data_IF_877282797747
#
_entry.id   IF_877282797747
#
_cell.length_a   1.000
_cell.length_b   1.000
_cell.length_c   1.000
_cell.angle_alpha   90.00
_cell.angle_beta   90.00
_cell.angle_gamma   90.00
#
_symmetry.space_group_name_H-M   'P 1'
#
loop_
_entity.id
_entity.type
_entity.pdbx_description
1 polymer ?
#
# COMPACT_ATOMS: atom_id res chain seq x y z
N UNK A 1 -19.94 -34.66 64.74
CA UNK A 1 -20.34 -35.60 63.67
C UNK A 1 -19.88 -34.53 62.20
N UNK A 2 -19.05 -34.91 61.95
CA UNK A 2 -18.10 -35.44 60.59
C UNK A 2 -19.64 -35.94 59.29
N UNK A 3 -18.74 -35.35 58.38
CA UNK A 3 -17.74 -35.49 57.46
C UNK A 3 -17.67 -34.52 56.55
N UNK A 4 -16.46 -34.02 56.03
CA UNK A 4 -15.58 -34.52 55.21
C UNK A 4 -16.00 -33.92 53.62
N UNK A 5 -15.44 -33.06 53.32
CA UNK A 5 -15.05 -32.59 51.50
C UNK A 5 -13.16 -32.88 51.53
N UNK A 6 -12.99 -33.89 50.72
CA UNK A 6 -11.78 -33.28 50.08
C UNK A 6 -10.83 -33.20 49.27
N UNK A 7 -9.61 -32.44 49.83
CA UNK A 7 -8.80 -32.06 49.05
C UNK A 7 -8.44 -32.89 47.79
N UNK A 8 -8.57 -32.05 46.43
CA UNK A 8 -7.66 -32.08 45.73
C UNK A 8 -7.46 -30.71 45.32
N UNK A 9 -5.50 -31.07 44.87
CA UNK A 9 -4.63 -29.73 44.35
C UNK A 9 -4.61 -29.26 43.07
N UNK A 10 -4.90 -28.31 43.33
CA UNK A 10 -4.53 -27.46 41.93
C UNK A 10 -2.93 -27.35 42.37
N UNK A 11 -2.05 -27.72 40.77
CA UNK A 11 -0.84 -27.45 40.62
C UNK A 11 -0.28 -25.79 40.48
N UNK A 12 0.11 -25.67 40.91
CA UNK A 12 0.50 -24.06 40.72
C UNK A 12 1.51 -23.97 39.35
N UNK A 13 1.39 -23.74 38.58
CA UNK A 13 2.48 -23.75 37.60
C UNK A 13 3.07 -22.35 37.00
N UNK A 14 3.91 -22.23 36.80
CA UNK A 14 4.93 -21.13 37.22
C UNK A 14 4.28 -20.08 35.47
N UNK A 15 5.23 -18.59 35.43
CA UNK A 15 4.96 -18.17 34.37
C UNK A 15 6.11 -18.21 33.60
N UNK A 16 6.54 -19.12 32.69
CA UNK A 16 7.87 -18.86 31.79
C UNK A 16 7.11 -18.82 30.22
N UNK A 17 6.71 -18.14 29.94
CA UNK A 17 6.42 -18.10 28.55
C UNK A 17 7.60 -16.79 27.76
N UNK A 18 8.60 -17.68 27.79
CA UNK A 18 9.64 -16.78 27.14
C UNK A 18 9.37 -16.45 25.67
N UNK A 19 9.15 -15.35 25.74
CA UNK A 19 9.68 -14.09 23.88
C UNK A 19 10.59 -14.88 23.42
N UNK A 20 10.48 -15.87 22.29
CA UNK A 20 10.83 -16.23 21.64
C UNK A 20 11.25 -14.91 20.58
N UNK A 21 12.54 -14.13 20.76
CA UNK A 21 13.55 -13.55 20.02
C UNK A 21 13.66 -13.59 19.21
N UNK A 22 12.47 -13.60 17.70
CA UNK A 22 13.17 -13.58 16.22
C UNK A 22 14.29 -12.49 15.92
N UNK A 23 15.34 -13.01 15.96
CA UNK A 23 16.53 -12.32 15.64
C UNK A 23 16.61 -11.47 14.32
N UNK A 24 16.37 -9.81 14.62
CA UNK A 24 16.46 -9.30 13.41
C UNK A 24 17.58 -9.36 12.57
N UNK A 25 18.14 -10.50 12.31
CA UNK A 25 19.57 -10.56 12.16
C UNK A 25 19.40 -12.25 10.78
N UNK A 26 18.84 -11.83 10.09
CA UNK A 26 18.74 -13.53 9.16
C UNK A 26 19.81 -12.87 8.11
N UNK A 27 20.48 -13.58 7.92
CA UNK A 27 21.29 -12.86 6.96
C UNK A 27 21.07 -13.06 5.11
N UNK A 28 20.67 -12.07 4.82
CA UNK A 28 21.09 -11.82 2.93
C UNK A 28 21.23 -12.76 2.57
N UNK A 29 20.73 -13.15 0.97
CA UNK A 29 21.36 -14.32 0.81
C UNK A 29 22.42 -13.38 -0.63
N UNK A 30 23.55 -14.20 -0.18
CA UNK A 30 25.15 -13.74 -0.86
C UNK A 30 25.41 -13.88 -2.43
N UNK A 31 23.97 -14.01 -3.06
CA UNK A 31 24.10 -14.04 -4.00
C UNK A 31 23.24 -12.51 -5.03
N UNK A 32 22.48 -11.73 -3.96
CA UNK A 32 22.40 -10.61 -4.04
C UNK A 32 23.09 -9.49 -4.20
N UNK A 33 23.58 -8.70 -5.80
CA UNK A 33 25.00 -7.96 -5.74
C UNK A 33 24.73 -7.11 -4.84
N UNK A 34 25.20 -6.12 -3.62
CA UNK A 34 25.14 -5.39 -2.49
C UNK A 34 25.38 -4.37 -3.74
N UNK A 35 24.65 -3.43 -3.85
CA UNK A 35 24.85 -1.87 -4.33
C UNK A 35 25.24 -1.08 -3.45
N UNK A 36 26.15 -0.38 -3.25
CA UNK A 36 27.05 0.50 -2.08
C UNK A 36 25.21 1.38 -1.81
N UNK A 37 25.21 1.82 -0.21
CA UNK A 37 23.91 3.12 -0.37
C UNK A 37 24.43 4.47 -1.14
N UNK A 38 23.20 4.11 -2.13
CA UNK A 38 22.82 5.72 -3.06
C UNK A 38 22.71 6.84 -1.60
N UNK A 39 22.13 6.69 -0.93
CA UNK A 39 21.65 7.80 0.41
C UNK A 39 22.76 7.93 1.65
N UNK A 40 22.49 9.25 2.19
CA UNK A 40 23.19 9.81 3.30
C UNK A 40 22.57 9.55 4.54
N UNK A 41 22.24 9.48 5.51
CA UNK A 41 21.12 8.95 6.51
C UNK A 41 20.71 10.71 6.72
N UNK A 42 21.25 11.59 6.73
CA UNK A 42 21.00 13.11 7.36
C UNK A 42 20.07 14.27 7.01
N UNK A 43 20.12 14.31 5.56
CA UNK A 43 19.44 15.54 5.01
C UNK A 43 18.24 15.27 3.77
N UNK A 44 17.97 14.33 3.43
CA UNK A 44 17.18 13.78 2.22
C UNK A 44 15.75 14.21 2.68
N UNK A 45 15.07 14.87 1.86
CA UNK A 45 14.04 15.73 1.97
C UNK A 45 12.81 14.35 2.34
N UNK A 46 12.67 13.48 1.62
CA UNK A 46 12.52 12.08 1.74
C UNK A 46 11.92 11.60 3.05
N UNK A 47 12.88 11.76 3.60
CA UNK A 47 13.42 11.14 5.21
C UNK A 47 12.79 12.11 5.51
N UNK A 48 13.16 13.27 6.13
CA UNK A 48 12.27 14.46 6.33
C UNK A 48 10.93 14.52 6.12
N UNK A 49 9.82 14.26 5.47
CA UNK A 49 8.57 14.03 4.66
C UNK A 49 8.08 13.08 5.44
N UNK A 50 8.60 11.44 5.55
CA UNK A 50 8.74 10.44 6.40
C UNK A 50 8.45 11.19 7.40
N UNK A 51 9.55 11.55 8.21
CA UNK A 51 9.77 12.23 10.01
C UNK A 51 8.39 12.73 10.27
N UNK A 52 7.86 13.59 9.23
CA UNK A 52 6.96 14.85 9.51
C UNK A 52 5.24 13.59 9.40
N UNK A 53 5.10 12.72 9.28
CA UNK A 53 4.20 11.63 9.26
C UNK A 53 4.36 10.47 10.47
N UNK A 54 5.84 10.11 10.76
CA UNK A 54 6.23 8.95 11.28
C UNK A 54 7.01 9.00 12.54
N UNK A 55 7.07 10.60 12.83
CA UNK A 55 7.84 11.33 13.91
C UNK A 55 9.47 10.57 13.93
N UNK A 56 10.44 10.82 14.73
CA UNK A 56 12.23 10.67 14.34
C UNK A 56 12.02 9.32 14.11
N UNK A 57 12.64 9.63 12.90
CA UNK A 57 13.11 8.12 12.18
C UNK A 57 14.64 7.72 12.07
N UNK A 58 15.72 9.03 11.89
CA UNK A 58 17.04 8.99 11.71
C UNK A 58 17.84 8.99 13.14
N UNK A 59 17.14 9.93 14.64
CA UNK A 59 17.27 10.14 15.88
C UNK A 59 16.99 8.55 16.74
N UNK A 60 16.53 7.97 16.32
CA UNK A 60 15.89 6.34 16.55
C UNK A 60 17.01 5.33 16.70
N UNK A 61 17.87 4.60 18.29
CA UNK A 61 18.90 3.58 17.85
C UNK A 61 18.18 2.19 17.75
N UNK A 62 18.95 1.44 16.81
CA UNK A 62 18.39 0.35 16.48
C UNK A 62 17.40 -0.27 18.03
N UNK A 63 17.87 -0.35 19.10
CA UNK A 63 16.98 -0.79 19.84
C UNK A 63 15.85 -0.62 20.59
N UNK A 64 16.04 0.72 20.61
CA UNK A 64 14.54 1.51 20.21
C UNK A 64 13.37 1.06 19.43
N UNK A 65 13.96 0.85 18.16
CA UNK A 65 13.16 0.72 16.86
C UNK A 65 12.31 -0.60 17.24
N UNK A 66 12.72 -1.77 18.44
CA UNK A 66 11.74 -2.54 18.61
C UNK A 66 10.68 -2.87 19.33
N UNK A 67 10.47 -1.09 19.92
CA UNK A 67 9.49 -0.77 20.60
C UNK A 67 8.68 0.66 20.42
N UNK A 68 9.23 1.02 18.94
CA UNK A 68 8.61 1.81 18.26
C UNK A 68 7.27 1.37 18.17
N UNK A 69 6.12 2.60 18.44
CA UNK A 69 4.70 2.62 17.75
C UNK A 69 4.60 4.00 17.14
N UNK A 70 4.26 3.67 15.26
CA UNK A 70 4.09 4.91 14.91
C UNK A 70 3.58 5.85 15.59
N UNK A 71 3.27 7.29 15.71
CA UNK A 71 2.36 8.16 15.76
C UNK A 71 1.55 8.47 15.03
N UNK A 72 0.54 8.90 15.60
CA UNK A 72 -1.19 9.14 14.60
C UNK A 72 -0.94 10.12 13.63
N UNK A 73 0.28 10.56 13.22
CA UNK A 73 0.40 11.61 12.08
C UNK A 73 -0.03 11.20 10.63
N UNK A 74 -0.82 9.71 10.06
CA UNK A 74 -0.62 9.69 8.98
C UNK A 74 -2.31 9.69 8.72
N UNK A 75 -3.06 10.64 9.92
CA UNK A 75 -3.91 11.60 9.59
C UNK A 75 -5.46 10.35 9.57
N UNK A 76 -6.28 10.39 9.20
CA UNK A 76 -7.63 9.77 9.75
C UNK A 76 -8.49 9.42 11.02
N UNK A 77 -9.15 8.73 10.95
CA UNK A 77 -9.41 8.34 12.62
C UNK A 77 -8.56 7.53 13.51
N UNK A 78 -8.04 8.00 14.57
CA UNK A 78 -7.22 7.19 15.58
C UNK A 78 -5.59 7.85 14.51
N UNK A 79 -5.39 8.58 14.04
CA UNK A 79 -3.97 8.90 13.11
C UNK A 79 -3.60 7.60 11.99
N UNK A 80 -4.20 6.86 12.09
CA UNK A 80 -4.07 5.94 10.56
C UNK A 80 -5.16 6.16 9.17
N UNK A 81 -4.55 5.95 8.34
CA UNK A 81 -5.32 6.37 7.22
C UNK A 81 -4.84 5.54 5.92
N UNK A 82 -5.42 4.46 6.27
CA UNK A 82 -4.74 3.13 5.06
C UNK A 82 -4.07 3.60 3.69
N UNK A 83 -4.14 4.35 2.72
CA UNK A 83 -3.32 4.63 1.78
C UNK A 83 -1.94 5.28 2.27
N UNK A 84 -2.51 6.35 3.08
CA UNK A 84 -0.85 7.07 3.78
C UNK A 84 -0.02 6.09 4.04
N UNK A 85 -0.34 4.92 5.06
CA UNK A 85 0.23 4.26 5.40
C UNK A 85 0.73 2.83 4.76
N UNK A 86 -0.11 2.60 3.82
CA UNK A 86 0.44 1.88 2.54
C UNK A 86 1.58 2.01 1.77
N UNK A 87 1.75 3.62 1.19
CA UNK A 87 3.09 3.98 1.20
C UNK A 87 4.00 4.80 2.23
N UNK A 88 3.77 4.46 3.33
CA UNK A 88 4.44 4.35 4.52
C UNK A 88 5.39 3.30 4.23
N UNK A 89 4.70 2.38 4.07
CA UNK A 89 5.40 0.66 4.61
C UNK A 89 6.32 0.28 3.07
N UNK A 90 5.41 0.85 2.17
CA UNK A 90 6.82 0.78 0.70
C UNK A 90 7.64 1.78 0.98
N UNK A 91 7.70 2.90 1.33
CA UNK A 91 8.96 3.92 1.52
C UNK A 91 9.95 3.25 2.55
N UNK A 92 9.44 2.96 3.59
CA UNK A 92 10.03 2.25 4.51
C UNK A 92 10.88 1.06 3.89
N UNK A 93 10.40 0.41 3.06
CA UNK A 93 10.86 -0.68 2.30
C UNK A 93 12.27 -0.32 1.54
N UNK A 94 11.91 0.92 0.62
CA UNK A 94 12.69 1.55 -0.10
C UNK A 94 13.73 2.44 0.61
N UNK A 95 13.50 2.52 1.99
CA UNK A 95 15.20 3.70 2.63
C UNK A 95 15.60 2.35 3.25
N UNK A 96 14.85 0.86 3.71
CA UNK A 96 15.84 0.16 4.00
C UNK A 96 17.39 -0.38 3.07
N UNK A 97 16.96 -0.49 2.11
CA UNK A 97 17.79 -0.60 0.97
C UNK A 97 18.48 0.65 0.14
N UNK A 98 18.00 1.71 0.37
CA UNK A 98 19.24 3.01 -0.13
C UNK A 98 19.86 3.53 0.92
N UNK A 99 19.57 2.98 2.13
CA UNK A 99 20.54 3.11 3.17
C UNK A 99 21.27 2.07 3.69
N UNK A 100 21.49 1.28 3.13
CA UNK A 100 21.55 -0.47 4.07
C UNK A 100 21.57 -0.11 5.07
N UNK A 101 20.29 -0.36 5.72
CA UNK A 101 19.36 0.29 7.25
C UNK A 101 18.24 -0.76 7.72
N UNK A 102 18.21 -2.02 8.40
CA UNK A 102 17.77 -3.23 8.46
C UNK A 102 16.35 -2.39 9.74
N UNK A 103 16.55 -1.14 10.27
CA UNK A 103 15.69 -0.30 11.26
C UNK A 103 14.73 0.29 10.43
N UNK A 104 15.02 0.06 9.36
CA UNK A 104 13.49 0.49 8.38
C UNK A 104 13.01 -0.37 8.05
N UNK A 105 13.17 -1.67 7.75
CA UNK A 105 12.14 -2.58 7.95
C UNK A 105 11.66 -3.11 9.25
N UNK A 106 11.88 -2.93 10.36
CA UNK A 106 11.67 -2.60 11.79
C UNK A 106 10.12 -1.66 11.70
N UNK A 107 10.43 -0.66 11.23
CA UNK A 107 9.31 0.71 11.19
C UNK A 107 8.48 -0.39 9.96
N UNK A 108 8.33 -0.63 9.03
CA UNK A 108 7.65 -0.93 8.00
C UNK A 108 6.67 -2.30 9.09
N UNK A 109 7.71 -3.01 9.54
CA UNK A 109 6.81 -4.35 9.96
C UNK A 109 5.79 -3.39 11.35
N UNK A 110 6.22 -2.92 12.39
CA UNK A 110 5.58 -2.37 13.40
C UNK A 110 4.48 -1.24 12.85
N UNK A 111 4.45 -0.64 11.71
CA UNK A 111 3.27 0.29 11.19
C UNK A 111 2.55 -0.66 9.97
N UNK A 112 2.87 -2.01 9.87
CA UNK A 112 1.90 -3.46 9.41
C UNK A 112 1.02 -3.91 10.59
N UNK A 113 1.57 -3.95 11.87
CA UNK A 113 0.83 -4.13 13.20
C UNK A 113 0.46 -3.08 13.01
N UNK A 114 0.42 -1.92 13.50
CA UNK A 114 -0.44 -0.91 13.74
C UNK A 114 -1.72 -0.71 12.95
N UNK A 115 -1.27 -0.67 12.16
CA UNK A 115 -2.74 -0.38 10.91
C UNK A 115 -3.58 -1.62 11.05
N UNK A 116 -3.30 -2.84 11.29
CA UNK A 116 -4.08 -4.18 11.71
C UNK A 116 -4.96 -3.78 12.64
N UNK A 117 -4.11 -3.44 13.81
CA UNK A 117 -4.82 -3.38 15.43
C UNK A 117 -5.51 -2.23 15.37
N UNK A 118 -5.53 -1.12 14.47
CA UNK A 118 -6.25 0.02 14.50
C UNK A 118 -7.65 0.00 13.58
N UNK A 119 -7.37 -0.11 12.30
CA UNK A 119 -8.34 -0.32 10.79
C UNK A 119 -8.44 -1.83 11.05
N UNK A 120 -7.94 -2.41 11.40
CA UNK A 120 -8.77 -3.81 11.77
C UNK A 120 -9.62 -4.49 12.49
N UNK A 121 -9.97 -3.31 13.48
CA UNK A 121 -11.00 -3.37 14.48
C UNK A 121 -12.30 -2.05 14.30
N UNK A 122 -13.21 -2.25 14.90
CA UNK A 122 -14.15 -1.18 15.34
C UNK A 122 -13.92 -0.08 15.55
N UNK A 123 -14.29 1.20 15.24
CA UNK A 123 -13.68 2.55 15.59
C UNK A 123 -14.00 2.86 16.82
N UNK A 124 -14.21 2.09 17.96
CA UNK A 124 -14.32 2.02 19.31
C UNK A 124 -13.23 1.10 19.59
N UNK A 125 -12.31 0.22 18.69
CA UNK A 125 -11.28 -1.00 18.76
C UNK A 125 -11.50 -1.73 20.02
N UNK A 126 -12.98 -2.15 20.50
CA UNK A 126 -13.59 -2.96 21.55
C UNK A 126 -13.31 -4.26 20.49
N UNK A 127 -13.57 -4.61 19.35
CA UNK A 127 -13.20 -5.65 18.99
C UNK A 127 -12.65 -6.01 17.07
N UNK A 128 -12.23 -7.03 16.73
CA UNK A 128 -11.86 -7.15 15.38
C UNK A 128 -13.24 -7.12 14.22
N UNK A 129 -12.83 -6.46 13.54
CA UNK A 129 -13.40 -6.80 12.39
C UNK A 129 -14.27 -7.96 12.01
N UNK A 130 -15.90 -7.79 11.88
CA UNK A 130 -16.43 -8.89 11.33
C UNK A 130 -15.79 -10.01 10.64
N UNK A 131 -16.12 -11.08 10.60
CA UNK A 131 -15.56 -12.18 10.52
C UNK A 131 -13.69 -12.39 10.88
N UNK A 132 -13.02 -11.35 11.33
CA UNK A 132 -11.79 -11.58 11.48
C UNK A 132 -11.57 -11.89 13.09
N UNK A 133 -10.62 -12.51 13.53
CA UNK A 133 -9.82 -12.85 14.51
C UNK A 133 -8.38 -12.81 14.69
N UNK A 134 -7.86 -12.73 15.73
CA UNK A 134 -6.40 -12.49 16.06
C UNK A 134 -5.40 -13.05 15.21
N UNK A 135 -5.96 -14.75 14.70
CA UNK A 135 -5.25 -15.06 14.09
C UNK A 135 -5.45 -15.06 12.49
N UNK A 136 -6.46 -14.67 11.60
CA UNK A 136 -6.72 -14.20 11.31
C UNK A 136 -7.61 -13.05 10.70
N UNK A 137 -6.38 -11.62 10.79
CA UNK A 137 -6.63 -10.26 11.36
C UNK A 137 -7.45 -9.46 10.36
N UNK A 138 -7.46 -10.42 8.89
CA UNK A 138 -7.89 -9.44 7.49
C UNK A 138 -8.62 -9.86 7.37
N UNK A 139 -9.63 -11.26 7.53
CA UNK A 139 -11.05 -12.09 7.60
C UNK A 139 -12.61 -10.81 7.04
N UNK A 140 -11.90 -9.70 7.98
CA UNK A 140 -12.85 -8.66 7.98
C UNK A 140 -12.51 -7.22 7.13
N UNK A 141 -11.89 -7.60 6.78
CA UNK A 141 -10.99 -6.47 5.34
C UNK A 141 -10.36 -5.21 6.64
N UNK A 142 -10.15 -3.95 6.13
CA UNK A 142 -9.65 -3.25 6.88
C UNK A 142 -10.64 -1.72 6.49
N UNK A 143 -10.88 -1.21 7.37
CA UNK A 143 -11.71 0.12 7.03
C UNK A 143 -10.51 1.03 6.52
N UNK A 144 -10.86 2.25 6.10
CA UNK A 144 -9.71 3.29 5.25
C UNK A 144 -9.56 4.25 6.08
N UNK A 145 -10.11 4.71 7.48
CA UNK A 145 -9.69 5.67 8.81
C UNK A 145 -10.20 6.75 8.31
N UNK A 146 -11.54 7.43 7.58
CA UNK A 146 -11.82 8.24 7.80
C UNK A 146 -12.65 8.71 8.83
N UNK A 147 -12.47 10.05 9.22
CA UNK A 147 -12.58 10.86 9.94
C UNK A 147 -14.14 10.35 10.62
N UNK A 148 -15.44 10.64 9.84
CA UNK A 148 -16.42 10.84 9.88
C UNK A 148 -16.82 9.29 9.94
N UNK A 149 -17.90 8.54 10.66
CA UNK A 149 -18.20 7.30 10.15
C UNK A 149 -18.88 7.15 9.26
N UNK A 150 -19.76 8.15 8.83
CA UNK A 150 -21.08 7.60 8.05
C UNK A 150 -21.21 8.78 6.91
N UNK A 151 -21.90 8.70 6.21
CA UNK A 151 -22.07 10.09 4.90
C UNK A 151 -21.08 9.33 3.65
N UNK A 152 -21.30 10.80 2.43
CA UNK A 152 -20.65 10.06 0.91
C UNK A 152 -18.92 9.62 1.32
N UNK A 153 -18.42 11.08 2.22
CA UNK A 153 -16.79 10.50 2.67
C UNK A 153 -16.66 9.73 3.80
N UNK A 154 -18.04 9.01 4.64
CA UNK A 154 -17.71 8.76 5.73
C UNK A 154 -16.70 7.11 5.83
N UNK A 155 -16.50 6.89 6.56
CA UNK A 155 -15.45 5.65 6.84
C UNK A 155 -15.78 3.89 6.43
N UNK A 156 -15.56 3.31 5.85
CA UNK A 156 -15.65 2.09 4.88
C UNK A 156 -14.48 1.21 4.74
N UNK A 157 -14.64 0.54 3.44
CA UNK A 157 -13.66 -0.44 2.60
C UNK A 157 -13.65 0.35 1.37
N UNK A 158 -12.92 0.39 0.79
CA UNK A 158 -12.24 1.33 -0.64
C UNK A 158 -11.45 0.18 -1.17
N UNK A 159 -11.69 -0.52 -2.49
CA UNK A 159 -11.07 -1.70 -3.47
C UNK A 159 -9.50 -0.97 -3.80
N UNK A 160 -9.67 -0.13 -4.52
CA UNK A 160 -8.24 0.02 -4.67
C UNK A 160 -7.42 0.65 -3.16
N UNK A 161 -7.72 0.55 -1.96
CA UNK A 161 -6.96 1.23 -1.24
C UNK A 161 -6.77 -0.16 -0.53
N UNK A 162 -7.53 -1.02 -0.54
CA UNK A 162 -7.09 -2.96 0.17
C UNK A 162 -6.25 -3.44 -0.72
N UNK A 163 -6.53 -3.03 -1.73
CA UNK A 163 -5.22 -3.53 -3.20
C UNK A 163 -4.06 -2.72 -3.00
N UNK A 164 -3.86 -1.71 -2.77
CA UNK A 164 -2.01 -1.04 -2.26
C UNK A 164 -2.20 -1.83 -0.79
N UNK A 165 -2.67 -1.97 0.10
CA UNK A 165 -2.41 -2.03 1.36
C UNK A 165 -1.95 -4.04 0.88
N UNK A 166 -2.91 -4.72 0.23
CA UNK A 166 -1.98 -6.23 -0.24
C UNK A 166 -0.91 -5.90 -1.24
N UNK A 167 -0.34 -4.66 -1.79
CA UNK A 167 0.88 -4.81 -2.55
C UNK A 167 1.91 -4.35 -1.65
N UNK A 168 1.66 -3.60 -0.87
CA UNK A 168 2.61 -3.07 0.63
C UNK A 168 2.88 -4.38 1.62
N UNK A 169 1.79 -5.26 1.65
CA UNK A 169 2.71 -6.76 2.31
C UNK A 169 3.37 -7.36 1.83
N UNK A 170 2.99 -7.53 0.46
CA UNK A 170 3.27 -8.57 -0.76
C UNK A 170 5.14 -7.80 -0.84
N UNK A 171 5.62 -6.45 -1.19
CA UNK A 171 6.67 -6.13 -1.10
C UNK A 171 7.16 -6.45 0.50
N UNK A 172 6.85 -5.92 1.46
CA UNK A 172 7.61 -6.48 2.57
C UNK A 172 7.77 -7.82 2.92
N UNK A 173 6.83 -8.71 2.44
CA UNK A 173 6.91 -10.19 2.48
C UNK A 173 8.29 -10.61 1.10
N UNK A 174 8.82 -9.83 0.12
CA UNK A 174 9.97 -9.89 -0.40
C UNK A 174 10.79 -9.55 0.02
N UNK A 175 10.59 -8.31 1.11
CA UNK A 175 12.30 -7.53 1.53
C UNK A 175 12.89 -8.25 3.17
N UNK A 176 11.66 -8.65 3.52
CA UNK A 176 11.89 -9.46 4.35
C UNK A 176 11.98 -10.88 4.78
N UNK A 177 11.50 -11.80 3.26
CA UNK A 177 11.72 -13.10 3.40
C UNK A 177 10.57 -13.51 4.03
N UNK A 178 9.74 -13.07 4.61
CA UNK A 178 8.85 -13.38 5.76
C UNK A 178 7.42 -13.74 4.47
N UNK A 179 7.04 -14.86 4.16
CA UNK A 179 5.91 -15.15 3.68
C UNK A 179 4.62 -14.85 4.68
N UNK A 180 4.65 -14.84 5.46
CA UNK A 180 3.55 -15.03 6.36
C UNK A 180 2.51 -13.14 5.63
N UNK A 181 3.66 -11.79 5.62
CA UNK A 181 3.09 -10.69 4.93
C UNK A 181 2.29 -11.21 3.83
N UNK A 182 2.75 -11.91 2.83
CA UNK A 182 2.14 -12.54 1.59
C UNK A 182 1.00 -12.87 1.78
N UNK A 183 1.09 -13.75 2.71
CA UNK A 183 -0.15 -15.24 3.39
C UNK A 183 -1.41 -13.96 3.63
N UNK A 184 -1.24 -13.03 4.71
CA UNK A 184 -1.98 -11.72 5.07
C UNK A 184 -2.91 -11.03 3.98
N UNK A 185 -1.98 -11.05 2.85
CA UNK A 185 -2.28 -10.22 1.64
C UNK A 185 -3.44 -11.08 1.17
N UNK A 186 -2.94 -12.31 1.21
CA UNK A 186 -4.08 -13.45 -0.21
C UNK A 186 -5.13 -13.64 1.32
N UNK A 187 -5.12 -13.75 2.30
CA UNK A 187 -6.59 -13.38 3.59
C UNK A 187 -7.08 -12.29 2.87
N UNK A 188 -6.41 -10.89 2.97
CA UNK A 188 -7.49 -9.94 2.62
C UNK A 188 -7.83 -9.89 1.31
N UNK A 189 -6.84 -10.48 0.43
CA UNK A 189 -8.16 -10.33 -1.38
C UNK A 189 -8.91 -11.51 -1.16
N UNK A 190 -9.16 -12.74 -0.64
CA UNK A 190 -9.95 -13.47 -0.96
C UNK A 190 -11.46 -13.11 -0.05
N UNK A 191 -11.12 -12.43 1.50
CA UNK A 191 -12.22 -12.13 2.21
C UNK A 191 -12.89 -11.07 1.65
N UNK A 192 -12.32 -10.04 1.08
CA UNK A 192 -13.51 -8.46 0.35
C UNK A 192 -13.68 -8.81 -1.24
N UNK A 193 -12.97 -9.97 -2.03
CA UNK A 193 -13.21 -9.67 -2.96
C UNK A 193 -14.41 -10.23 -3.38
N UNK A 194 -15.05 -11.36 -2.94
CA UNK A 194 -16.65 -11.72 -3.27
C UNK A 194 -17.41 -10.88 -2.78
N UNK A 195 -17.16 -9.18 -1.96
CA UNK A 195 -18.01 -8.07 -1.10
C UNK A 195 -17.64 -7.23 -2.34
N UNK A 196 -16.98 -7.07 -3.08
CA UNK A 196 -16.67 -5.79 -4.11
C UNK A 196 -17.40 -6.74 -5.68
N UNK A 197 -17.35 -7.64 -5.81
CA UNK A 197 -17.72 -7.71 -6.97
C UNK A 197 -19.47 -8.51 -6.92
N UNK A 198 -20.48 -7.92 -7.51
CA UNK A 198 -21.77 -8.13 -7.75
C UNK A 198 -22.23 -8.61 -8.93
N UNK A 199 -22.50 -9.62 -8.78
CA UNK A 199 -22.91 -10.47 -9.89
C UNK A 199 -24.43 -10.03 -10.60
N UNK A 200 -24.25 -9.56 -11.78
CA UNK A 200 -25.69 -9.30 -12.19
C UNK A 200 -26.02 -10.20 -12.89
N UNK A 201 -27.59 -9.88 -13.68
CA UNK A 201 -28.44 -11.00 -14.89
C UNK A 201 -27.20 -10.79 -15.84
N UNK A 202 -26.90 -9.60 -16.83
CA UNK A 202 -25.90 -9.78 -18.11
C UNK A 202 -24.33 -9.70 -17.45
N UNK A 203 -24.12 -9.02 -16.37
CA UNK A 203 -22.50 -8.90 -16.06
C UNK A 203 -22.37 -8.74 -15.01
N UNK A 204 -21.25 -9.57 -14.00
CA UNK A 204 -20.61 -9.02 -13.22
C UNK A 204 -19.58 -7.93 -13.19
N UNK A 205 -20.18 -6.92 -11.90
CA UNK A 205 -19.79 -5.42 -12.15
C UNK A 205 -18.65 -5.83 -10.58
N UNK A 206 -17.91 -4.21 -10.50
CA UNK A 206 -17.42 -4.04 -9.12
C UNK A 206 -17.91 -2.32 -8.88
N UNK A 207 -17.64 -2.85 -7.55
CA UNK A 207 -18.39 -1.44 -7.03
C UNK A 207 -17.14 -0.67 -6.35
N UNK A 208 -17.00 0.71 -5.97
CA UNK A 208 -15.82 1.41 -5.53
C UNK A 208 -15.65 0.97 -3.85
N UNK A 209 -17.08 1.04 -3.00
CA UNK A 209 -16.66 1.41 -1.93
C UNK A 209 -17.52 0.44 -0.85
N UNK A 210 -17.66 -0.43 0.04
CA UNK A 210 -18.63 -0.87 0.61
C UNK A 210 -18.59 -0.61 2.53
N UNK A 211 -19.66 -0.81 3.12
CA UNK A 211 -19.70 -0.70 4.37
C UNK A 211 -18.59 -1.05 5.21
N UNK A 212 -18.37 -0.91 6.05
CA UNK A 212 -17.09 -1.50 7.60
C UNK A 212 -17.47 -2.95 7.59
N UNK A 213 -18.89 -3.48 7.64
CA UNK A 213 -18.57 -4.69 7.68
C UNK A 213 -19.08 -5.61 6.52
N UNK A 214 -18.83 -4.91 5.28
CA UNK A 214 -19.10 -5.84 3.64
C UNK A 214 -20.40 -6.33 3.52
N UNK A 215 -21.41 -5.89 4.50
CA UNK A 215 -22.37 -6.04 4.19
C UNK A 215 -23.84 -5.37 3.13
N UNK A 216 -22.72 -3.88 2.88
CA UNK A 216 -23.69 -3.13 1.86
C UNK A 216 -22.68 -2.66 1.29
N UNK A 217 -23.44 -1.79 -0.09
CA UNK A 217 -22.66 -1.31 -0.81
C UNK A 217 -23.13 0.15 -1.21
N UNK A 218 -21.80 1.19 -0.60
CA UNK A 218 -21.88 2.66 -0.37
C UNK A 218 -21.59 3.47 -1.66
N UNK A 219 -20.86 2.99 -2.83
CA UNK A 219 -20.81 3.43 -3.92
C UNK A 219 -20.58 2.57 -4.61
N UNK A 220 -21.30 2.18 -5.30
CA UNK A 220 -21.81 1.35 -6.72
C UNK A 220 -20.97 1.83 -7.94
N UNK A 221 -20.48 2.66 -8.13
CA UNK A 221 -19.71 3.86 -8.93
C UNK A 221 -18.51 2.44 -9.30
N UNK A 222 -17.55 2.09 -10.68
CA UNK A 222 -17.09 1.16 -11.08
C UNK A 222 -15.82 2.12 -11.76
N UNK A 223 -14.44 2.21 -11.51
CA UNK A 223 -13.74 3.14 -12.06
C UNK A 223 -12.40 1.79 -12.28
N UNK A 224 -12.34 2.12 -13.77
CA UNK A 224 -10.83 1.56 -14.11
C UNK A 224 -9.77 1.18 -13.68
N UNK A 225 -9.47 1.59 -12.77
CA UNK A 225 -8.46 1.88 -11.73
C UNK A 225 -8.35 0.39 -10.99
N UNK A 226 -9.43 0.33 -10.73
CA UNK A 226 -9.89 -0.37 -9.12
C UNK A 226 -9.80 -2.28 -10.35
N UNK A 227 -9.92 -1.96 -11.30
CA UNK A 227 -9.83 -3.59 -11.95
C UNK A 227 -8.26 -4.14 -12.36
N UNK A 228 -7.67 -2.62 -12.92
CA UNK A 228 -6.47 -2.55 -13.14
C UNK A 228 -5.37 -3.45 -12.29
N UNK A 229 -6.07 -2.49 -11.55
CA UNK A 229 -4.91 -2.68 -9.68
C UNK A 229 -5.39 -3.75 -9.34
N UNK A 230 -6.60 -4.47 -9.08
CA UNK A 230 -6.50 -5.50 -8.17
C UNK A 230 -6.17 -6.61 -9.26
N UNK A 231 -6.90 -6.75 -10.74
CA UNK A 231 -5.58 -7.97 -11.58
C UNK A 231 -4.19 -7.93 -11.06
N UNK A 232 -3.49 -7.01 -11.32
CA UNK A 232 -1.85 -6.58 -11.44
C UNK A 232 -1.95 -7.51 -9.70
N UNK A 233 -2.19 -6.98 -8.75
CA UNK A 233 -2.01 -6.94 -7.35
C UNK A 233 -2.46 -8.69 -7.04
N UNK A 234 -2.85 -9.16 -7.42
CA UNK A 234 -4.03 -10.47 -7.20
C UNK A 234 -2.99 -11.35 -8.26
N UNK A 235 -2.89 -11.33 -9.41
CA UNK A 235 -1.13 -11.79 -10.16
C UNK A 235 -0.35 -11.78 -9.32
N UNK A 236 0.23 -10.84 -8.53
CA UNK A 236 1.42 -10.57 -8.02
C UNK A 236 1.24 -11.22 -6.61
N UNK A 237 0.42 -11.45 -5.88
CA UNK A 237 0.03 -11.99 -4.86
C UNK A 237 0.14 -13.80 -5.09
N UNK A 238 -0.18 -14.03 -5.49
CA UNK A 238 -0.56 -15.60 -6.88
C UNK A 238 0.81 -16.33 -6.81
N UNK A 239 1.69 -15.45 -7.89
CA UNK A 239 2.76 -15.62 -8.30
C UNK A 239 4.02 -15.56 -7.18
N UNK A 240 4.19 -14.61 -6.22
CA UNK A 240 5.21 -14.82 -4.41
C UNK A 240 4.63 -15.37 -4.20
N UNK A 241 3.31 -15.99 -3.72
CA UNK A 241 2.87 -17.45 -3.35
C UNK A 241 3.92 -18.28 -3.81
N UNK A 242 3.71 -18.93 -4.90
CA UNK A 242 4.12 -20.05 -5.63
C UNK A 242 5.86 -20.01 -5.58
N UNK A 243 6.15 -18.62 -5.69
CA UNK A 243 7.80 -18.44 -5.26
C UNK A 243 8.21 -19.14 -4.09
N UNK A 244 6.95 -18.99 -2.78
CA UNK A 244 7.41 -19.23 -1.56
C UNK A 244 6.84 -20.59 -0.82
N UNK A 245 6.93 -21.18 -2.29
CA UNK A 245 6.29 -22.71 -1.92
C UNK A 245 4.74 -22.99 -1.21
N UNK A 246 3.87 -22.20 -1.94
CA UNK A 246 2.28 -21.91 -1.80
C UNK A 246 1.79 -22.75 -2.85
N UNK A 247 0.64 -23.41 -2.59
CA UNK A 247 0.04 -24.18 -3.60
C UNK A 247 -0.19 -22.74 -5.13
N UNK A 248 -0.12 -23.06 -6.00
CA UNK A 248 -0.69 -22.37 -7.00
C UNK A 248 -2.64 -22.18 -7.37
N UNK A 249 -2.55 -21.31 -7.77
CA UNK A 249 -4.04 -21.08 -8.21
C UNK A 249 -4.93 -20.78 -6.87
N UNK A 250 -4.26 -20.23 -5.74
CA UNK A 250 -4.93 -19.38 -4.85
C UNK A 250 -6.02 -18.42 -4.87
N UNK A 251 -5.93 -17.74 -6.19
CA UNK A 251 -6.58 -16.52 -6.84
C UNK A 251 -7.08 -16.43 -8.25
N UNK A 252 -7.33 -17.93 -8.23
CA UNK A 252 -7.29 -18.27 -9.91
C UNK A 252 -9.05 -17.80 -10.19
N UNK A 253 -10.24 -17.53 -9.43
CA UNK A 253 -11.45 -17.84 -9.64
C UNK A 253 -11.59 -15.75 -9.30
N UNK A 254 -10.79 -15.26 -8.74
CA UNK A 254 -10.78 -13.92 -8.39
C UNK A 254 -10.41 -13.19 -9.68
N UNK A 255 -8.75 -13.49 -10.25
CA UNK A 255 -8.37 -13.43 -10.87
C UNK A 255 -8.98 -13.79 -12.61
N UNK A 256 -9.72 -14.75 -12.56
CA UNK A 256 -10.61 -14.73 -13.70
C UNK A 256 -12.14 -13.73 -13.82
N UNK A 257 -12.34 -13.46 -12.76
CA UNK A 257 -13.42 -12.54 -13.04
C UNK A 257 -13.20 -10.77 -13.39
N UNK A 258 -11.62 -10.40 -12.52
CA UNK A 258 -11.21 -9.40 -13.06
C UNK A 258 -10.66 -9.33 -14.66
N UNK A 259 -10.41 -10.26 -15.05
CA UNK A 259 -10.01 -10.55 -16.82
C UNK A 259 -11.60 -10.16 -17.33
N UNK A 260 -12.83 -11.06 -16.73
CA UNK A 260 -13.89 -10.34 -17.26
C UNK A 260 -14.39 -9.43 -17.44
N UNK A 261 -13.81 -8.43 -16.28
CA UNK A 261 -14.34 -6.90 -16.22
C UNK A 261 -13.45 -6.26 -17.37
N UNK A 262 -12.13 -6.49 -17.45
CA UNK A 262 -11.38 -5.75 -18.41
C UNK A 262 -11.27 -6.06 -19.75
N UNK A 263 -11.89 -7.10 -20.20
CA UNK A 263 -12.56 -7.72 -21.18
C UNK A 263 -13.33 -7.11 -22.10
N UNK A 264 -14.21 -6.49 -21.19
CA UNK A 264 -15.42 -5.55 -22.00
C UNK A 264 -15.01 -4.26 -22.60
N UNK A 265 -15.30 -4.03 -23.47
CA UNK A 265 -15.31 -2.86 -24.86
C UNK A 265 -15.42 -1.63 -23.73
N UNK A 266 -14.21 -0.65 -23.88
CA UNK A 266 -14.56 0.73 -23.70
C UNK A 266 -13.72 0.95 -22.02
N UNK A 267 -13.78 0.36 -21.59
CA UNK A 267 -13.53 -0.04 -19.76
C UNK A 267 -12.10 0.31 -19.53
N UNK A 268 -11.24 0.09 -20.64
CA UNK A 268 -9.84 0.11 -20.08
C UNK A 268 -9.01 1.31 -20.69
N UNK A 269 -9.54 3.08 -19.77
CA UNK A 269 -8.99 4.08 -20.35
C UNK A 269 -8.12 4.91 -19.11
N UNK A 270 -7.07 5.73 -19.51
CA UNK A 270 -6.67 6.76 -18.69
C UNK A 270 -7.66 7.37 -18.10
N UNK A 271 -7.56 7.65 -17.01
CA UNK A 271 -8.80 8.63 -15.63
C UNK A 271 -7.46 10.08 -16.13
N UNK A 272 -8.56 11.35 -15.99
CA UNK A 272 -7.45 12.54 -16.35
C UNK A 272 -7.20 13.32 -14.95
N UNK A 273 -8.31 12.33 -14.27
CA UNK A 273 -6.84 12.25 -12.23
C UNK A 273 -6.06 12.06 -12.58
N UNK A 274 -4.59 13.08 -12.23
CA UNK A 274 -3.49 12.67 -12.07
C UNK A 274 -3.23 11.71 -11.06
N UNK A 275 -3.92 11.57 -9.86
CA UNK A 275 -4.06 10.70 -9.25
C UNK A 275 -4.01 8.95 -9.81
N UNK A 276 -5.13 8.77 -9.88
CA UNK A 276 -5.84 7.56 -11.03
C UNK A 276 -5.22 7.65 -12.11
N UNK A 277 -4.40 8.60 -12.99
CA UNK A 277 -3.44 8.57 -14.19
C UNK A 277 -2.17 7.65 -14.16
N UNK A 278 -1.39 8.31 -12.93
CA UNK A 278 -0.30 7.83 -12.53
C UNK A 278 0.22 6.74 -11.93
N UNK A 279 -1.11 6.11 -11.25
CA UNK A 279 -1.69 4.86 -10.21
C UNK A 279 -1.93 3.57 -10.93
N UNK A 280 -2.61 4.19 -12.47
CA UNK A 280 -3.52 3.65 -13.33
C UNK A 280 -1.98 2.98 -14.45
N UNK A 281 -0.87 4.12 -14.41
CA UNK A 281 0.42 4.22 -15.33
C UNK A 281 1.31 2.78 -14.72
N UNK A 282 1.60 3.18 -13.48
CA UNK A 282 2.29 2.53 -12.89
C UNK A 282 1.58 0.35 -12.37
N UNK A 283 0.40 0.71 -12.76
CA UNK A 283 -0.33 -0.47 -12.54
C UNK A 283 0.28 -1.23 -14.74
N UNK A 284 0.14 -0.31 -15.39
CA UNK A 284 0.88 -1.52 -16.32
C UNK A 284 1.95 -2.22 -16.26
N UNK A 285 2.87 -1.82 -15.69
CA UNK A 285 4.00 -2.67 -15.32
C UNK A 285 3.76 -4.13 -14.72
N UNK A 286 2.92 -4.44 -14.00
CA UNK A 286 2.05 -5.73 -14.16
C UNK A 286 1.98 -6.09 -15.01
N UNK A 287 1.92 -5.93 -15.67
CA UNK A 287 1.10 -6.20 -17.66
C UNK A 287 2.42 -6.75 -18.83
N UNK A 288 3.50 -6.62 -18.68
CA UNK A 288 4.55 -6.45 -19.42
C UNK A 288 4.03 -7.30 -21.15
N UNK A 289 3.83 -7.99 -21.06
CA UNK A 289 3.24 -8.81 -22.13
C UNK A 289 1.60 -8.78 -22.56
N UNK A 290 1.15 -7.59 -21.97
CA UNK A 290 0.02 -7.18 -22.86
C UNK A 290 -0.55 -6.23 -23.17
N UNK A 291 -0.64 -6.18 -24.92
CA UNK A 291 -1.19 -5.06 -25.72
C UNK A 291 -2.21 -4.16 -25.19
N UNK A 292 -3.01 -4.38 -24.69
CA UNK A 292 -3.90 -3.10 -24.18
C UNK A 292 -3.12 -2.35 -22.96
N UNK A 293 -2.14 -3.36 -22.07
CA UNK A 293 -1.16 -2.49 -20.98
C UNK A 293 -0.43 -1.43 -21.58
N UNK A 294 0.20 -1.71 -22.57
CA UNK A 294 0.72 -1.06 -24.22
C UNK A 294 -0.14 0.21 -24.12
N UNK A 295 -1.05 -0.32 -24.69
CA UNK A 295 -1.60 1.48 -25.43
C UNK A 295 -2.59 1.88 -23.82
N UNK A 296 -2.91 1.35 -22.86
CA UNK A 296 -2.82 2.27 -21.66
C UNK A 296 -1.90 3.16 -21.47
N UNK A 297 -0.67 2.93 -21.21
CA UNK A 297 0.55 3.25 -20.82
C UNK A 297 1.03 4.10 -21.75
N UNK A 298 0.75 4.08 -23.41
CA UNK A 298 0.98 4.95 -23.87
C UNK A 298 0.02 6.22 -24.02
N UNK A 299 -1.44 5.99 -23.94
CA UNK A 299 -2.60 7.30 -24.14
C UNK A 299 -2.40 8.07 -22.32
N UNK A 300 -1.57 7.44 -21.24
CA UNK A 300 -1.62 7.49 -19.96
C UNK A 300 -0.51 8.80 -20.12
N UNK A 301 0.71 8.38 -20.49
CA UNK A 301 2.23 9.27 -20.72
C UNK A 301 1.78 10.43 -21.40
N UNK A 302 0.72 10.33 -22.39
CA UNK A 302 -0.01 11.14 -23.54
C UNK A 302 -0.71 12.47 -22.70
N UNK A 303 -1.46 11.51 -22.02
CA UNK A 303 -2.22 12.97 -20.84
C UNK A 303 -1.33 13.59 -19.73
N UNK A 304 -0.41 12.79 -19.19
CA UNK A 304 0.77 13.26 -18.38
C UNK A 304 1.60 14.27 -19.06
N UNK A 305 1.87 14.03 -20.24
CA UNK A 305 2.65 15.27 -21.05
C UNK A 305 1.73 16.65 -21.34
N UNK A 306 0.76 16.50 -21.24
CA UNK A 306 -0.42 17.32 -21.15
C UNK A 306 -0.67 18.56 -19.95
N UNK A 307 -0.88 16.93 -18.99
CA UNK A 307 -1.38 17.79 -17.86
C UNK A 307 -0.06 18.09 -16.82
N UNK A 308 1.07 17.49 -16.58
CA UNK A 308 2.22 18.20 -15.82
C UNK A 308 2.99 19.29 -16.90
N UNK A 309 2.34 19.24 -17.74
CA UNK A 309 3.05 20.76 -18.38
C UNK A 309 3.43 21.84 -17.63
N UNK A 310 4.27 22.55 -17.12
CA UNK A 310 4.07 24.06 -16.19
C UNK A 310 3.10 25.26 -17.21
N UNK A 311 2.78 24.90 -17.95
CA UNK A 311 2.07 26.02 -18.37
C UNK A 311 0.36 25.62 -18.62
N UNK A 312 0.17 24.06 -18.12
CA UNK A 312 -1.46 23.86 -18.38
C UNK A 312 -2.17 24.05 -17.29
N UNK A 313 -3.18 24.54 -17.66
CA UNK A 313 -4.42 25.29 -16.97
C UNK A 313 -4.39 24.34 -14.67
N UNK A 314 -4.01 23.36 -15.27
CA UNK A 314 -4.55 22.54 -14.01
C UNK A 314 -3.15 23.26 -13.03
N UNK A 315 -1.41 23.37 -13.47
CA UNK A 315 -0.69 23.85 -12.35
C UNK A 315 -0.71 25.65 -12.94
N UNK A 316 -0.98 26.36 -13.24
CA UNK A 316 -1.40 27.29 -13.49
C UNK A 316 -2.15 27.82 -11.79
N UNK A 317 -2.76 26.88 -11.34
CA UNK A 317 -3.40 27.27 -10.85
C UNK A 317 -2.76 27.84 -9.15
N UNK A 318 -3.11 28.82 -8.66
CA UNK A 318 -3.08 28.71 -6.74
C UNK A 318 -2.60 27.46 -6.01
N UNK A 319 -1.55 27.40 -5.70
CA UNK A 319 -1.46 26.11 -4.42
C UNK A 319 -2.46 25.60 -4.08
N UNK A 320 -2.91 26.74 -3.33
CA UNK A 320 -4.85 26.31 -2.60
C UNK A 320 -5.76 25.53 -3.52
N UNK A 321 -5.84 25.76 -4.83
CA UNK A 321 -6.60 24.96 -5.38
C UNK A 321 -6.05 24.21 -6.50
N UNK A 322 -4.64 23.42 -5.93
CA UNK A 322 -4.26 22.29 -6.48
C UNK A 322 -4.46 21.29 -5.19
N UNK A 323 -3.81 19.34 -5.25
CA UNK A 323 -4.15 18.73 -4.55
C UNK A 323 -2.31 18.36 -4.86
N UNK A 324 -1.77 18.31 -3.96
CA UNK A 324 -0.22 17.52 -4.43
C UNK A 324 -0.22 16.37 -4.63
N UNK A 325 -0.81 15.36 -3.16
CA UNK A 325 -0.98 14.45 -3.50
C UNK A 325 -1.66 14.03 -5.12
N UNK A 326 -2.44 14.28 -5.61
CA UNK A 326 -2.94 14.33 -7.31
C UNK A 326 -1.67 14.50 -8.03
N UNK A 327 -1.28 15.00 -7.99
CA UNK A 327 0.17 15.44 -8.79
C UNK A 327 1.04 14.16 -9.08
N UNK A 328 1.93 13.70 -7.37
CA UNK A 328 2.68 13.44 -7.13
C UNK A 328 2.35 11.46 -7.65
N UNK A 329 0.70 11.80 -7.61
CA UNK A 329 0.19 10.47 -8.63
C UNK A 329 0.82 10.36 -9.76
N UNK A 330 0.45 11.08 -10.46
CA UNK A 330 1.14 11.32 -12.08
C UNK A 330 2.76 10.81 -11.97
N UNK A 331 2.98 12.04 -11.33
CA UNK A 331 4.63 11.78 -11.38
C UNK A 331 5.06 10.47 -10.96
N UNK A 332 4.52 9.71 -9.52
CA UNK A 332 5.28 7.90 -9.16
C UNK A 332 4.85 7.31 -10.42
N UNK A 333 3.40 7.20 -11.11
CA UNK A 333 3.46 6.60 -12.12
C UNK A 333 4.67 6.87 -13.36
N UNK A 334 5.12 7.98 -13.72
CA UNK A 334 5.96 8.65 -15.12
C UNK A 334 7.33 7.59 -14.17
N UNK A 335 7.54 8.01 -12.77
CA UNK A 335 9.21 7.41 -12.38
C UNK A 335 9.09 6.25 -12.20
N UNK A 336 7.87 5.21 -11.83
CA UNK A 336 7.87 3.65 -11.86
C UNK A 336 8.26 2.84 -13.38
N UNK A 337 7.83 3.72 -14.54
CA UNK A 337 7.72 3.59 -15.84
C UNK A 337 9.01 3.63 -16.17
N UNK A 338 9.59 3.02 -17.18
CA UNK A 338 11.30 3.05 -17.69
C UNK A 338 11.05 4.12 -19.13
N UNK A 339 10.04 4.63 -18.90
CA UNK A 339 10.12 5.73 -20.54
C UNK A 339 11.18 6.29 -20.32
N UNK A 340 11.74 6.74 -21.51
CA UNK A 340 13.13 7.74 -22.35
C UNK A 340 12.02 9.14 -22.58
N UNK A 341 11.32 9.92 -21.81
CA UNK A 341 11.16 10.79 -21.99
C UNK A 341 11.94 12.02 -20.92
N UNK A 342 12.70 12.78 -22.50
CA UNK A 342 13.22 13.83 -20.90
C UNK A 342 12.34 15.08 -20.96
N UNK A 343 11.42 15.40 -21.27
CA UNK A 343 10.43 16.04 -21.36
C UNK A 343 9.56 16.13 -19.94
N UNK A 344 9.25 15.13 -20.34
CA UNK A 344 7.92 14.14 -19.15
C UNK A 344 8.84 14.28 -17.62
N UNK A 345 10.56 13.66 -17.76
CA UNK A 345 11.22 13.93 -17.02
C UNK A 345 11.52 15.48 -16.06
N UNK A 346 11.58 16.37 -17.38
CA UNK A 346 12.05 17.71 -16.51
C UNK A 346 10.33 18.29 -15.72
N UNK A 347 9.05 17.60 -16.05
CA UNK A 347 7.90 18.14 -16.47
C UNK A 347 7.38 17.76 -14.63
N UNK A 348 8.24 16.27 -14.38
CA UNK A 348 8.04 15.87 -13.17
C UNK A 348 8.93 16.20 -11.93
N UNK A 349 10.02 16.98 -12.97
CA UNK A 349 11.18 17.66 -11.73
C UNK A 349 10.43 18.74 -11.30
N UNK A 350 9.89 19.62 -12.01
CA UNK A 350 8.91 20.97 -11.77
C UNK A 350 8.16 20.70 -10.93
N UNK A 351 7.10 19.78 -10.96
CA UNK A 351 6.49 19.58 -10.35
C UNK A 351 6.77 19.38 -8.60
N UNK A 352 7.75 18.79 -8.32
CA UNK A 352 8.35 18.10 -7.14
C UNK A 352 8.99 19.52 -6.71
N UNK A 353 10.12 20.18 -7.55
CA UNK A 353 10.62 21.44 -7.02
C UNK A 353 9.48 22.19 -6.54
N UNK A 354 8.41 22.30 -6.79
CA UNK A 354 6.65 23.05 -7.03
C UNK A 354 6.61 23.05 -5.09
N UNK A 355 6.28 21.89 -4.96
CA UNK A 355 6.06 20.86 -3.62
C UNK A 355 6.58 20.50 -2.79
N UNK A 356 8.13 20.84 -3.25
CA UNK A 356 9.09 20.55 -1.88
C UNK A 356 9.03 21.67 -0.98
N UNK A 357 8.68 22.68 -0.87
CA UNK A 357 8.57 24.06 -0.13
C UNK A 357 7.79 23.98 0.79
N UNK A 358 6.16 23.83 0.33
CA UNK A 358 4.83 23.58 0.40
C UNK A 358 5.24 22.24 1.42
N UNK A 359 5.65 20.94 1.32
CA UNK A 359 5.94 20.13 1.81
C UNK A 359 6.99 20.14 2.93
N UNK A 360 7.83 20.83 2.70
CA UNK A 360 8.74 21.53 3.75
C UNK A 360 7.73 22.44 5.04
N UNK A 361 7.25 23.32 4.73
CA UNK A 361 6.24 23.78 5.59
C UNK A 361 5.47 23.35 6.35
N UNK A 362 4.79 21.89 5.98
CA UNK A 362 3.52 21.46 6.33
C UNK A 362 2.37 22.31 7.21
N UNK A 363 2.45 23.30 6.05
CA UNK A 363 1.05 24.47 6.09
C UNK A 363 0.21 24.58 5.10
N UNK A 364 -1.37 23.69 5.12
CA UNK A 364 -2.27 24.13 4.44
C UNK A 364 -3.28 22.88 4.00
N UNK A 365 -4.26 23.00 3.65
CA UNK A 365 -5.06 21.85 2.97
C UNK A 365 -4.72 20.74 1.78
N UNK A 366 -3.17 22.01 1.69
CA UNK A 366 -3.12 20.95 0.25
C UNK A 366 -1.79 19.69 0.49
N UNK A 367 -1.51 20.00 1.53
CA UNK A 367 -0.33 19.38 1.92
C UNK A 367 -0.52 18.53 3.16
N UNK A 368 -1.06 17.34 3.20
CA UNK A 368 -2.07 16.08 3.87
C UNK A 368 -0.90 15.23 4.39
N UNK A 369 -1.32 14.49 5.22
CA UNK A 369 -0.18 13.21 5.82
C UNK A 369 0.71 12.60 4.06
N UNK A 370 -0.94 12.42 3.65
CA UNK A 370 -0.72 11.31 2.36
C UNK A 370 0.02 12.11 1.15
N UNK A 371 -0.05 13.66 1.10
CA UNK A 371 1.32 14.07 0.22
C UNK A 371 2.81 13.89 0.57
N UNK A 372 2.87 14.40 1.92
CA UNK A 372 3.93 13.84 1.92
C UNK A 372 5.23 12.48 2.07
N UNK A 373 3.47 11.09 2.15
CA UNK A 373 4.34 10.03 2.18
C UNK A 373 4.69 9.22 0.27
N UNK A 374 3.73 10.45 -0.14
CA UNK A 374 3.81 10.06 -1.82
C UNK A 374 5.36 11.24 -2.17
N UNK A 375 5.17 12.06 -1.60
CA UNK A 375 6.54 12.67 -2.48
C UNK A 375 7.35 12.40 -1.33
N UNK A 376 7.73 11.83 -0.58
CA UNK A 376 9.28 10.86 -0.64
C UNK A 376 9.26 9.43 -1.89
N UNK A 377 7.48 8.91 -2.04
CA UNK A 377 7.72 7.60 -2.92
C UNK A 377 8.51 8.57 -3.95
N UNK A 378 7.96 9.36 -4.80
CA UNK A 378 8.73 10.18 -6.21
C UNK A 378 9.90 10.53 -5.77
N UNK A 379 10.44 11.01 -4.50
CA UNK A 379 11.49 11.03 -4.53
C UNK A 379 12.62 9.41 -4.85
N UNK A 380 12.39 8.92 -4.19
CA UNK A 380 12.49 7.29 -4.05
C UNK A 380 11.83 6.27 -4.66
N UNK A 381 11.01 6.44 -5.63
CA UNK A 381 10.18 4.77 -6.03
C UNK A 381 10.47 3.63 -5.09
N UNK A 382 11.76 2.90 -5.36
CA UNK A 382 11.96 1.73 -4.79
C UNK A 382 10.85 0.83 -4.97
N UNK A 383 10.66 0.43 -3.43
CA UNK A 383 9.73 -0.54 -3.52
C UNK A 383 8.32 -0.82 -4.10
N UNK A 384 7.91 0.68 -4.75
CA UNK A 384 7.19 1.08 -5.96
C UNK A 384 7.22 0.25 -7.12
N UNK A 385 7.96 0.10 -7.65
CA UNK A 385 9.03 -0.58 -9.14
C UNK A 385 8.89 -1.88 -8.73
N UNK A 386 8.12 -2.92 -9.62
CA UNK A 386 7.75 -4.17 -9.47
C UNK A 386 9.00 -5.00 -9.18
N UNK A 387 9.85 -4.47 -10.57
CA UNK A 387 11.64 -5.00 -10.63
C UNK A 387 12.72 -4.42 -9.34
N UNK A 388 12.23 -3.91 -8.59
CA UNK A 388 13.08 -2.96 -7.43
C UNK A 388 14.01 -4.06 -6.84
N UNK A 389 12.70 -5.21 -5.99
CA UNK A 389 13.19 -6.57 -4.90
C UNK A 389 13.54 -7.43 -5.80
N UNK A 390 12.44 -7.56 -6.47
CA UNK A 390 12.14 -8.97 -7.45
C UNK A 390 13.68 -8.79 -8.57
N UNK A 391 14.52 -8.02 -9.63
CA UNK A 391 15.63 -7.73 -9.97
C UNK A 391 14.93 -7.70 -11.64
N UNK A 392 15.42 -7.33 -12.27
CA UNK A 392 15.31 -7.47 -14.18
C UNK A 392 14.06 -8.71 -14.09
N UNK A 393 13.72 -10.06 -13.72
CA UNK A 393 13.28 -11.50 -13.84
C UNK A 393 11.78 -11.09 -13.30
N UNK A 394 10.73 -10.65 -13.44
CA UNK A 394 9.58 -10.59 -12.91
C UNK A 394 9.52 -12.12 -12.50
N UNK A 395 8.47 -12.65 -11.23
CA UNK A 395 8.07 -14.48 -11.40
C UNK A 395 6.94 -14.76 -12.43
N UNK A 396 7.46 -16.08 -12.21
CA UNK A 396 6.88 -16.41 -13.54
C UNK A 396 5.34 -16.29 -13.56
N UNK A 397 4.39 -15.72 -14.41
CA UNK A 397 2.67 -16.16 -14.10
C UNK A 397 2.47 -14.41 -13.48
N UNK A 398 3.28 -13.64 -13.54
CA UNK A 398 3.27 -12.54 -13.75
C UNK A 398 2.80 -11.16 -15.02
#
# INVERSE_FOLDING_TARGET
MEYKTQARQHPTLSPEMQATTTDANMPRDPHTPHVAPRLTDHDDPAIHAMEAVYGPLTTLMDHEVTTWTPPPGSGGHLGRYLWTDAFGVLNFITLAEELDSSKYLAFAMALVTSVHDTLGRTRDQSRRLDHATDKEPLKGGLRIGKAHETGDDGDGQYHHYLTMWMFALNRLSVATGDPRYNDLALQLAQAIHPRFFVHGVEATRMVYKISVDMETVLNPREGSLDAILGLGVFRLLQATAVTQGRQSGLLKQEIAEYEEILRRDGRVRPSSDLLDLGMGLWATSLFPGEEWAQAYREASLALAEKHLDPQSPLLQRDPSHRLAFREFGACLGILCDDVENAKLTDDVRSVLSFWEHHVAQGKGESVQPISKVMYAACRHPGAFKVSYLLGKKLPEGL
#
